data_IF_742412026619
#
_entry.id   IF_742412026619
#
_cell.length_a   1.000
_cell.length_b   1.000
_cell.length_c   1.000
_cell.angle_alpha   90.00
_cell.angle_beta   90.00
_cell.angle_gamma   90.00
#
_symmetry.space_group_name_H-M   'P 1'
#
loop_
_entity.id
_entity.type
_entity.pdbx_description
1 polymer ?
#
# COMPACT_ATOMS: atom_id res chain seq x y z
N UNK A 1 8.65 48.15 14.39
CA UNK A 1 9.60 47.74 13.50
C UNK A 1 9.26 46.09 14.25
N UNK A 2 9.30 45.40 12.90
CA UNK A 2 8.87 43.72 13.35
C UNK A 2 10.41 43.27 12.88
N UNK A 3 11.11 42.58 14.11
CA UNK A 3 12.30 42.46 14.49
C UNK A 3 11.66 40.76 13.90
N UNK A 4 12.37 40.13 12.43
CA UNK A 4 11.83 38.97 11.91
C UNK A 4 13.48 38.24 12.62
N UNK A 5 13.16 37.38 13.32
CA UNK A 5 13.80 36.24 13.91
C UNK A 5 14.47 35.49 12.75
N UNK A 6 15.31 35.63 11.93
CA UNK A 6 16.01 34.92 11.23
C UNK A 6 16.71 33.70 12.19
N UNK A 7 16.60 32.79 12.60
CA UNK A 7 16.70 31.69 13.27
C UNK A 7 18.40 31.38 12.03
N UNK A 8 18.21 31.38 10.80
CA UNK A 8 19.03 30.68 9.75
C UNK A 8 20.03 31.84 9.72
N UNK A 9 21.21 31.28 10.51
CA UNK A 9 22.54 31.25 9.71
C UNK A 9 23.51 31.14 10.96
N UNK A 10 23.43 30.64 12.40
CA UNK A 10 24.27 30.49 13.34
C UNK A 10 24.53 29.00 13.60
N UNK A 11 26.13 28.23 13.05
CA UNK A 11 26.09 26.94 13.28
C UNK A 11 25.71 26.42 14.57
N UNK A 12 25.72 27.17 15.49
CA UNK A 12 25.34 26.38 16.84
C UNK A 12 23.87 26.49 17.19
N UNK A 13 23.17 26.72 15.99
CA UNK A 13 21.58 26.83 15.81
C UNK A 13 20.99 25.88 15.17
N UNK A 14 21.96 25.51 13.94
CA UNK A 14 21.50 24.44 13.49
C UNK A 14 22.40 23.03 14.13
N UNK A 15 23.42 22.70 14.71
CA UNK A 15 23.29 21.76 16.11
C UNK A 15 22.58 21.47 17.12
N UNK A 16 21.96 22.45 17.63
CA UNK A 16 20.98 22.47 18.35
C UNK A 16 19.81 22.07 18.14
N UNK A 17 19.46 22.27 16.89
CA UNK A 17 17.99 22.12 15.79
C UNK A 17 18.43 20.32 15.58
N UNK A 18 19.49 20.10 14.97
CA UNK A 18 19.95 18.86 14.51
C UNK A 18 19.56 17.75 15.86
N UNK A 19 20.48 18.58 17.26
CA UNK A 19 20.12 17.60 17.80
C UNK A 19 18.37 16.91 18.96
N UNK A 20 18.12 18.24 18.48
CA UNK A 20 16.58 18.31 19.07
C UNK A 20 15.48 16.85 18.13
N UNK A 21 16.29 16.86 16.60
CA UNK A 21 15.88 15.89 15.65
C UNK A 21 15.87 14.75 15.79
N UNK A 22 17.31 14.58 16.30
CA UNK A 22 17.98 12.96 16.68
C UNK A 22 16.69 12.70 18.12
N UNK A 23 16.73 13.34 18.96
CA UNK A 23 16.30 12.94 20.30
C UNK A 23 14.42 12.55 19.95
N UNK A 24 13.63 13.31 18.31
CA UNK A 24 12.57 12.66 18.48
C UNK A 24 12.63 11.41 17.23
N UNK A 25 14.04 11.36 16.99
CA UNK A 25 13.95 9.86 16.57
C UNK A 25 14.30 8.83 17.31
N UNK A 26 15.22 8.82 18.44
CA UNK A 26 14.68 7.85 19.09
C UNK A 26 13.76 7.50 19.81
N UNK A 27 12.67 8.75 19.83
CA UNK A 27 11.72 8.37 20.52
C UNK A 27 10.45 8.22 19.98
N UNK A 28 10.60 7.83 18.50
CA UNK A 28 10.11 7.42 17.31
C UNK A 28 10.31 5.74 17.71
N UNK A 29 9.46 5.10 16.91
CA UNK A 29 9.53 4.05 16.53
C UNK A 29 10.80 3.23 15.08
N UNK A 30 11.37 4.89 14.58
CA UNK A 30 12.69 4.82 14.03
C UNK A 30 13.91 4.00 14.63
N UNK A 31 13.62 3.77 15.92
CA UNK A 31 15.46 3.10 16.49
C UNK A 31 15.23 1.73 16.11
N UNK A 32 15.31 1.49 15.35
CA UNK A 32 15.79 -0.28 14.82
C UNK A 32 17.03 -0.50 15.97
N UNK A 33 16.49 -1.60 16.46
CA UNK A 33 17.30 -2.38 17.93
C UNK A 33 17.73 -3.64 16.84
N UNK A 34 19.15 -3.36 16.67
CA UNK A 34 19.57 -4.68 16.37
C UNK A 34 19.48 -6.00 17.48
N UNK A 35 18.52 -6.50 16.95
CA UNK A 35 18.07 -7.77 18.16
C UNK A 35 17.91 -8.82 17.38
N UNK A 36 18.44 -10.37 17.49
CA UNK A 36 19.17 -10.98 16.86
C UNK A 36 17.45 -12.37 16.47
N UNK A 37 17.58 -13.00 15.66
CA UNK A 37 16.40 -13.96 15.25
C UNK A 37 16.52 -14.73 16.12
N UNK A 38 15.45 -14.81 17.20
CA UNK A 38 14.88 -15.99 17.76
C UNK A 38 13.34 -16.79 17.38
N UNK A 39 13.19 -17.49 16.42
CA UNK A 39 12.22 -18.76 16.10
C UNK A 39 11.32 -18.74 17.13
N UNK A 40 9.58 -18.04 16.87
CA UNK A 40 8.52 -18.64 17.27
C UNK A 40 7.70 -19.08 16.02
N UNK A 41 7.15 -20.11 16.40
CA UNK A 41 6.09 -20.35 15.01
C UNK A 41 4.67 -20.81 15.30
N UNK A 42 4.08 -19.39 15.05
CA UNK A 42 2.83 -19.21 14.97
C UNK A 42 2.12 -17.84 14.57
N UNK A 43 1.49 -17.42 13.58
CA UNK A 43 0.22 -16.33 13.77
C UNK A 43 1.43 -14.75 13.15
N UNK A 44 1.08 -14.64 11.71
CA UNK A 44 0.92 -13.34 11.32
C UNK A 44 1.05 -13.64 9.80
N UNK A 45 -0.15 -13.55 9.64
CA UNK A 45 -0.92 -12.93 8.63
C UNK A 45 -1.11 -11.58 8.34
N UNK A 46 -0.15 -10.88 7.81
CA UNK A 46 -1.08 -9.37 7.66
C UNK A 46 0.75 -8.48 7.97
N UNK A 47 1.31 -8.43 7.44
CA UNK A 47 3.02 -7.98 7.80
C UNK A 47 2.85 -6.94 6.37
N UNK A 48 2.11 -5.52 6.29
CA UNK A 48 2.41 -4.62 5.66
C UNK A 48 3.88 -4.36 5.65
N UNK A 49 4.87 -4.62 4.26
CA UNK A 49 5.66 -4.22 3.58
C UNK A 49 5.52 -2.89 3.90
N UNK A 50 5.86 -1.85 4.79
CA UNK A 50 5.59 -0.68 4.76
C UNK A 50 7.67 -0.71 4.43
N UNK A 51 8.40 0.20 3.23
CA UNK A 51 9.43 0.55 2.71
C UNK A 51 10.12 1.32 3.69
N UNK A 52 11.47 0.98 4.33
CA UNK A 52 12.01 1.53 5.63
C UNK A 52 12.00 3.29 5.21
N UNK A 53 12.06 4.17 4.32
CA UNK A 53 11.54 5.53 4.09
C UNK A 53 9.62 5.95 4.28
N UNK A 54 9.16 5.29 4.82
CA UNK A 54 7.55 6.07 5.01
C UNK A 54 6.91 5.34 3.75
N UNK A 55 7.45 5.28 2.33
CA UNK A 55 7.03 4.87 1.06
C UNK A 55 5.87 3.78 0.86
N UNK A 56 4.60 3.63 0.16
CA UNK A 56 3.69 2.86 0.27
C UNK A 56 4.81 2.35 -1.07
N UNK A 57 4.62 0.53 -1.12
CA UNK A 57 5.32 -0.56 -2.26
C UNK A 57 4.74 0.02 -3.48
N UNK A 58 5.32 -0.30 -4.20
CA UNK A 58 5.42 -0.42 -5.38
C UNK A 58 4.94 -1.82 -6.67
N UNK A 59 3.63 -1.47 -7.16
CA UNK A 59 3.16 -2.20 -7.85
C UNK A 59 3.57 -1.78 -9.33
N UNK A 60 3.81 -2.74 -10.44
CA UNK A 60 4.68 -2.52 -11.55
C UNK A 60 3.53 -3.40 -12.95
N UNK A 61 3.25 -2.92 -13.60
CA UNK A 61 2.59 -3.20 -14.81
C UNK A 61 3.51 -3.25 -15.88
N UNK A 62 3.83 -4.39 -16.39
CA UNK A 62 4.27 -4.35 -17.87
C UNK A 62 3.60 -4.84 -19.13
N UNK A 63 3.24 -4.21 -19.98
CA UNK A 63 2.30 -4.12 -21.38
C UNK A 63 3.21 -4.99 -22.61
N UNK A 64 4.70 -4.97 -22.48
CA UNK A 64 5.37 -5.69 -23.37
C UNK A 64 6.01 -4.49 -24.41
N UNK A 65 5.74 -4.64 -25.74
CA UNK A 65 6.71 -3.69 -26.65
C UNK A 65 6.13 -2.33 -27.58
N UNK A 66 4.47 -2.67 -27.92
CA UNK A 66 3.99 -1.94 -28.04
C UNK A 66 2.48 -1.03 -26.83
N UNK A 67 3.36 -0.45 -25.95
CA UNK A 67 2.24 -0.01 -24.68
C UNK A 67 1.41 1.35 -24.94
N UNK A 68 0.31 1.32 -24.91
CA UNK A 68 -0.23 2.39 -25.51
C UNK A 68 -1.02 2.71 -23.83
N UNK A 69 -0.61 4.51 -23.51
CA UNK A 69 -0.46 5.13 -22.52
C UNK A 69 -2.46 4.65 -21.92
N UNK A 70 -3.10 4.66 -23.08
CA UNK A 70 -4.65 4.37 -22.47
C UNK A 70 -4.56 3.09 -21.88
N UNK A 71 -4.13 1.81 -22.49
CA UNK A 71 -4.54 0.20 -21.78
C UNK A 71 -4.03 0.68 -20.25
N UNK A 72 -2.73 1.29 -20.03
CA UNK A 72 -2.31 1.53 -18.85
C UNK A 72 -3.13 1.90 -18.27
N UNK A 73 -3.50 3.24 -18.19
CA UNK A 73 -4.49 4.33 -17.19
C UNK A 73 -5.80 3.29 -17.01
N UNK A 74 -6.10 2.60 -17.82
CA UNK A 74 -7.74 1.59 -17.88
C UNK A 74 -7.25 0.66 -16.74
N UNK A 75 -6.50 0.11 -17.12
CA UNK A 75 -5.99 -1.43 -16.08
C UNK A 75 -5.46 -0.63 -14.86
N UNK A 76 -4.73 0.14 -14.86
CA UNK A 76 -4.69 0.93 -13.13
C UNK A 76 -5.83 1.65 -12.56
N UNK A 77 -7.21 2.17 -13.36
CA UNK A 77 -8.17 2.44 -12.82
C UNK A 77 -8.91 1.24 -11.75
N UNK A 78 -9.00 0.05 -13.05
CA UNK A 78 -9.35 -0.94 -12.40
C UNK A 78 -8.95 -1.85 -10.97
N UNK A 79 -7.21 -1.49 -11.04
CA UNK A 79 -6.83 -2.15 -10.23
C UNK A 79 -6.98 -1.16 -8.61
N UNK A 80 -7.21 0.21 -9.00
CA UNK A 80 -7.09 1.22 -8.23
C UNK A 80 -8.73 1.64 -7.62
N UNK A 81 -9.58 0.79 -7.79
CA UNK A 81 -10.73 -0.10 -7.48
C UNK A 81 -10.90 -0.92 -6.62
N UNK A 82 -9.60 -2.22 -6.78
CA UNK A 82 -9.74 -3.29 -5.95
C UNK A 82 -8.82 -3.27 -4.97
N UNK A 83 -7.80 -2.33 -4.89
CA UNK A 83 -6.94 -2.33 -3.43
C UNK A 83 -6.64 -0.86 -3.11
N UNK A 84 -5.82 -0.80 -1.58
CA UNK A 84 -5.99 0.28 -1.24
C UNK A 84 -5.10 1.09 -1.48
N UNK A 85 -5.88 2.81 -1.78
CA UNK A 85 -5.10 3.50 -2.53
C UNK A 85 -4.38 4.32 -1.62
N UNK A 86 -3.92 4.27 -0.49
CA UNK A 86 -3.14 5.17 0.18
C UNK A 86 -1.95 4.17 0.70
N UNK A 87 -2.07 2.14 0.45
CA UNK A 87 -0.92 1.40 0.64
C UNK A 87 -0.07 1.15 -0.84
N UNK A 88 -0.59 1.76 -2.00
CA UNK A 88 0.27 1.12 -3.07
C UNK A 88 0.38 2.51 -4.20
N UNK A 89 1.70 2.45 -4.86
CA UNK A 89 1.90 3.29 -6.30
C UNK A 89 1.82 1.83 -7.09
N UNK A 90 1.25 2.23 -8.54
CA UNK A 90 1.58 1.83 -9.67
C UNK A 90 1.90 2.63 -10.67
N UNK A 91 2.97 2.13 -10.96
CA UNK A 91 3.16 2.42 -12.53
C UNK A 91 4.00 1.33 -13.60
N UNK A 92 4.19 2.06 -14.30
CA UNK A 92 4.18 0.97 -15.56
C UNK A 92 5.89 0.86 -16.05
N UNK A 93 5.98 -0.37 -16.16
CA UNK A 93 7.18 -1.24 -16.61
C UNK A 93 7.66 -0.89 -18.10
N UNK A 94 8.49 -0.09 -18.57
CA UNK A 94 8.54 -0.21 -19.91
C UNK A 94 9.60 -1.72 -20.39
N UNK A 95 9.64 -2.10 -21.65
CA UNK A 95 10.54 -2.78 -21.92
C UNK A 95 12.11 -2.63 -21.59
N UNK A 96 12.78 -1.31 -21.85
CA UNK A 96 13.90 -0.99 -21.48
C UNK A 96 14.18 -0.94 -20.53
N UNK A 97 13.23 -1.03 -19.46
CA UNK A 97 13.21 -0.92 -17.87
C UNK A 97 13.82 -2.20 -17.23
N UNK A 98 13.06 -3.38 -17.61
CA UNK A 98 12.87 -4.88 -17.51
C UNK A 98 14.44 -5.08 -17.08
N UNK A 99 15.40 -5.22 -17.60
CA UNK A 99 16.85 -5.43 -17.19
C UNK A 99 17.54 -4.07 -15.95
N UNK A 100 17.06 -2.97 -16.11
CA UNK A 100 17.32 -2.26 -15.49
C UNK A 100 17.35 -2.15 -13.86
N UNK A 101 18.18 -2.46 -12.96
CA UNK A 101 18.34 -2.32 -11.40
C UNK A 101 17.39 -0.84 -11.11
N UNK A 102 16.90 -0.57 -9.62
CA UNK A 102 16.55 -1.35 -9.09
C UNK A 102 15.12 -1.45 -8.43
N UNK A 103 14.25 -1.85 -9.24
CA UNK A 103 12.66 -2.22 -9.54
C UNK A 103 12.47 -3.63 -8.76
N UNK A 104 13.38 -4.54 -8.66
CA UNK A 104 12.84 -5.98 -8.69
C UNK A 104 12.60 -5.58 -6.50
N UNK A 105 13.70 -4.65 -5.92
CA UNK A 105 13.78 -4.90 -4.34
C UNK A 105 12.90 -3.77 -4.06
N UNK A 106 11.92 -2.92 -5.32
CA UNK A 106 11.31 -2.26 -4.45
C UNK A 106 9.63 -2.34 -4.63
N UNK A 107 9.74 -3.50 -5.44
CA UNK A 107 8.36 -3.89 -5.98
C UNK A 107 7.73 -5.05 -5.37
N UNK A 108 6.26 -5.02 -4.64
CA UNK A 108 5.73 -6.06 -3.97
C UNK A 108 4.85 -7.37 -4.97
N UNK A 109 4.48 -6.66 -6.08
CA UNK A 109 3.78 -7.13 -7.20
C UNK A 109 4.23 -6.51 -8.71
N UNK A 110 4.20 -7.64 -9.49
CA UNK A 110 4.43 -7.32 -10.99
C UNK A 110 3.11 -8.00 -11.96
N UNK A 111 2.38 -6.78 -12.86
CA UNK A 111 1.15 -7.52 -13.72
C UNK A 111 1.93 -7.35 -14.89
N UNK A 112 1.91 -8.82 -15.34
CA UNK A 112 2.43 -9.18 -16.78
C UNK A 112 0.86 -9.27 -17.73
N UNK A 113 0.76 -8.06 -18.42
CA UNK A 113 -0.32 -7.95 -18.81
C UNK A 113 -0.48 -8.00 -20.81
N UNK A 114 0.23 -8.72 -21.45
CA UNK A 114 0.47 -8.39 -22.79
C UNK A 114 0.69 -9.77 -24.36
N UNK A 115 -0.34 -9.79 -25.16
CA UNK A 115 -0.21 -10.49 -26.11
C UNK A 115 0.55 -11.29 -26.88
N UNK A 116 2.27 -10.29 -26.91
CA UNK A 116 3.56 -10.66 -27.23
C UNK A 116 3.92 -11.52 -26.24
N UNK A 117 5.42 -12.12 -27.18
CA UNK A 117 6.04 -13.19 -26.52
C UNK A 117 7.06 -12.58 -25.54
N UNK A 118 6.94 -13.00 -24.87
CA UNK A 118 8.23 -12.35 -23.49
C UNK A 118 9.54 -12.80 -24.23
N UNK A 119 10.39 -11.62 -24.26
CA UNK A 119 11.82 -12.10 -24.46
C UNK A 119 12.43 -12.92 -23.34
N UNK A 120 13.58 -13.99 -23.89
CA UNK A 120 14.34 -14.64 -22.86
C UNK A 120 14.84 -13.78 -21.76
N UNK A 121 15.08 -12.62 -21.98
CA UNK A 121 16.17 -12.12 -20.85
C UNK A 121 15.17 -11.54 -20.12
N UNK A 122 13.81 -10.88 -20.45
CA UNK A 122 12.81 -10.34 -19.70
C UNK A 122 12.07 -11.48 -18.66
N UNK A 123 11.93 -12.25 -19.31
CA UNK A 123 11.59 -13.85 -18.27
C UNK A 123 13.05 -14.43 -17.32
N UNK A 124 14.08 -14.10 -17.65
CA UNK A 124 15.00 -14.73 -16.97
C UNK A 124 14.93 -13.80 -15.34
N UNK A 125 14.32 -12.61 -15.70
CA UNK A 125 14.83 -11.13 -14.91
C UNK A 125 13.01 -11.56 -13.81
N UNK A 126 12.19 -11.77 -14.40
CA UNK A 126 10.84 -12.15 -13.88
C UNK A 126 10.98 -13.31 -13.01
N UNK A 127 11.60 -14.29 -13.66
CA UNK A 127 11.97 -15.56 -12.72
C UNK A 127 12.80 -14.91 -11.46
N UNK A 128 14.13 -14.01 -11.53
CA UNK A 128 14.75 -13.55 -10.74
C UNK A 128 13.31 -13.01 -9.48
N UNK A 129 12.91 -12.49 -9.83
CA UNK A 129 11.94 -11.68 -9.17
C UNK A 129 10.86 -12.51 -8.23
N UNK A 130 10.84 -13.58 -8.86
CA UNK A 130 9.87 -14.50 -8.32
C UNK A 130 10.92 -15.47 -6.99
N UNK A 131 12.17 -15.94 -7.35
CA UNK A 131 13.29 -16.35 -6.45
C UNK A 131 13.68 -15.24 -4.98
N UNK A 132 13.25 -14.05 -5.09
CA UNK A 132 13.23 -13.81 -4.57
C UNK A 132 12.05 -12.76 -2.94
N UNK A 133 11.28 -13.77 -3.43
CA UNK A 133 9.71 -14.04 -3.05
C UNK A 133 8.61 -12.70 -3.80
N UNK A 134 9.07 -12.18 -4.93
CA UNK A 134 8.10 -11.69 -5.56
C UNK A 134 6.92 -11.99 -5.76
N UNK A 135 5.92 -11.58 -6.56
CA UNK A 135 5.23 -11.95 -6.94
C UNK A 135 4.49 -11.39 -7.95
N UNK A 136 3.71 -12.28 -8.77
CA UNK A 136 3.70 -12.42 -10.54
C UNK A 136 1.85 -12.34 -10.45
N UNK A 137 1.24 -11.66 -11.25
CA UNK A 137 -0.05 -11.91 -12.15
C UNK A 137 -0.20 -11.64 -13.51
N UNK A 138 -0.08 -12.46 -13.85
CA UNK A 138 -0.46 -12.67 -15.66
C UNK A 138 -1.65 -12.73 -16.04
N UNK A 139 -2.10 -11.47 -16.92
CA UNK A 139 -3.24 -11.45 -17.54
C UNK A 139 -3.01 -11.74 -19.08
N UNK A 140 -4.13 -12.63 -19.44
CA UNK A 140 -3.92 -12.66 -21.38
C UNK A 140 -2.22 -12.84 -21.36
N UNK A 141 -1.31 -13.38 -20.90
CA UNK A 141 -0.01 -13.10 -21.64
C UNK A 141 0.66 -14.55 -21.56
N UNK A 142 1.73 -14.74 -22.23
CA UNK A 142 2.14 -15.52 -22.78
C UNK A 142 3.64 -16.16 -21.38
N UNK A 143 3.79 -15.72 -20.57
CA UNK A 143 4.45 -15.51 -19.60
C UNK A 143 4.06 -17.34 -18.89
N UNK A 144 5.20 -18.03 -18.78
CA UNK A 144 5.14 -19.85 -18.21
C UNK A 144 6.00 -19.96 -17.10
N UNK A 145 6.53 -20.87 -16.26
CA UNK A 145 7.17 -22.00 -15.68
C UNK A 145 6.59 -22.76 -14.97
N UNK A 146 7.82 -24.30 -14.42
CA UNK A 146 7.30 -25.04 -14.12
C UNK A 146 6.28 -25.95 -14.33
N UNK A 147 6.67 -26.33 -15.98
CA UNK A 147 6.04 -27.31 -16.71
C UNK A 147 4.59 -27.07 -16.85
N UNK A 148 4.03 -25.19 -16.53
CA UNK A 148 3.05 -25.38 -17.73
C UNK A 148 3.14 -24.84 -18.99
N UNK A 149 2.33 -25.46 -19.99
CA UNK A 149 2.13 -24.64 -21.05
C UNK A 149 0.80 -24.10 -21.47
N UNK A 150 1.00 -22.91 -22.56
CA UNK A 150 -0.54 -22.84 -22.90
C UNK A 150 -0.66 -23.02 -24.33
N UNK A 151 -2.07 -23.46 -24.47
CA UNK A 151 -2.46 -24.11 -25.94
C UNK A 151 -3.22 -23.05 -25.74
N UNK A 152 -3.66 -22.88 -27.59
CA UNK A 152 -4.25 -22.03 -28.04
C UNK A 152 -5.43 -23.25 -28.74
N UNK A 153 -6.78 -23.22 -28.20
CA UNK A 153 -7.69 -23.30 -28.45
C UNK A 153 -8.91 -22.51 -29.87
N UNK A 154 -8.74 -21.22 -29.52
CA UNK A 154 -9.47 -20.92 -30.07
C UNK A 154 -8.59 -19.60 -31.05
N UNK A 155 -8.96 -18.90 -31.96
CA UNK A 155 -8.12 -17.88 -33.13
C UNK A 155 -8.80 -16.14 -31.88
N UNK A 156 -9.64 -16.37 -31.68
CA UNK A 156 -10.61 -14.91 -30.89
C UNK A 156 -10.54 -15.09 -29.74
N UNK A 157 -10.74 -14.22 -29.07
CA UNK A 157 -11.36 -13.46 -27.52
C UNK A 157 -12.65 -13.88 -27.75
N UNK A 158 -13.08 -14.51 -26.56
CA UNK A 158 -14.41 -15.29 -26.95
C UNK A 158 -15.22 -15.04 -25.17
N UNK A 159 -16.02 -14.75 -25.21
CA UNK A 159 -16.93 -14.84 -23.60
C UNK A 159 -17.40 -16.15 -23.18
N UNK A 160 -16.60 -16.38 -22.16
CA UNK A 160 -17.15 -17.49 -21.77
C UNK A 160 -17.55 -17.50 -20.26
N UNK A 161 -18.47 -18.40 -19.56
CA UNK A 161 -18.62 -18.88 -18.38
C UNK A 161 -17.42 -19.96 -17.19
N UNK A 162 -16.72 -18.84 -16.50
CA UNK A 162 -16.13 -19.60 -15.72
C UNK A 162 -16.37 -20.24 -14.26
N UNK A 163 -16.15 -21.04 -13.52
CA UNK A 163 -16.08 -21.42 -12.11
C UNK A 163 -14.68 -21.51 -11.68
N UNK A 164 -14.97 -20.59 -10.94
CA UNK A 164 -13.75 -20.22 -10.32
C UNK A 164 -13.91 -20.77 -9.01
N UNK A 165 -12.68 -21.47 -8.51
CA UNK A 165 -12.71 -21.29 -6.82
C UNK A 165 -11.97 -20.69 -6.02
N UNK A 166 -13.08 -20.07 -5.02
CA UNK A 166 -11.98 -19.28 -3.87
C UNK A 166 -11.43 -19.85 -2.81
N UNK A 167 -10.70 -19.45 -2.24
CA UNK A 167 -9.78 -19.86 -1.01
C UNK A 167 -10.85 -20.77 -0.12
N UNK A 168 -12.09 -20.30 0.00
CA UNK A 168 -13.09 -21.25 1.00
C UNK A 168 -13.68 -22.01 0.67
N UNK A 169 -12.84 -22.93 -0.16
CA UNK A 169 -13.61 -23.99 -1.38
C UNK A 169 -15.11 -23.71 -2.01
N UNK A 170 -15.47 -22.23 -2.00
CA UNK A 170 -16.58 -22.08 -2.81
C UNK A 170 -16.28 -21.64 -3.94
N UNK A 171 -17.45 -22.15 -5.06
CA UNK A 171 -17.40 -21.66 -6.52
C UNK A 171 -17.95 -20.56 -6.84
N UNK A 172 -17.38 -19.58 -7.48
CA UNK A 172 -18.06 -18.96 -8.01
C UNK A 172 -18.45 -18.72 -9.58
N UNK A 173 -19.10 -18.71 -10.53
CA UNK A 173 -19.70 -18.43 -11.95
C UNK A 173 -19.92 -17.51 -12.52
N UNK A 174 -19.31 -16.87 -13.24
CA UNK A 174 -18.86 -15.60 -14.05
C UNK A 174 -18.84 -15.99 -15.65
N UNK A 175 -19.18 -15.20 -16.02
CA UNK A 175 -18.82 -14.44 -17.77
C UNK A 175 -17.73 -13.65 -17.75
N UNK A 176 -16.69 -13.91 -18.95
CA UNK A 176 -15.40 -13.13 -18.94
C UNK A 176 -15.07 -13.37 -20.19
N UNK A 177 -14.31 -12.56 -20.53
CA UNK A 177 -13.77 -12.44 -21.92
C UNK A 177 -12.48 -13.38 -21.50
N UNK A 178 -12.22 -14.64 -22.72
CA UNK A 178 -11.25 -14.81 -22.47
C UNK A 178 -10.18 -15.09 -23.27
N UNK A 179 -8.53 -14.87 -23.39
CA UNK A 179 -8.24 -14.76 -24.93
C UNK A 179 -7.96 -16.12 -25.43
N UNK A 180 -8.83 -17.10 -25.36
CA UNK A 180 -8.58 -17.92 -26.93
C UNK A 180 -7.65 -19.18 -26.21
N UNK A 181 -6.62 -19.17 -25.45
CA UNK A 181 -5.66 -19.81 -24.74
C UNK A 181 -6.56 -20.46 -23.17
N UNK A 182 -5.65 -21.96 -23.18
CA UNK A 182 -5.66 -22.32 -21.78
C UNK A 182 -4.19 -23.37 -21.27
N UNK A 183 -4.22 -23.54 -19.72
CA UNK A 183 -2.79 -24.19 -19.60
C UNK A 183 -3.38 -25.58 -19.40
N UNK A 184 -1.92 -26.30 -19.93
CA UNK A 184 -1.86 -27.25 -19.95
C UNK A 184 -0.44 -27.70 -18.73
N UNK A 185 -0.89 -28.55 -18.28
CA UNK A 185 0.83 -29.47 -17.26
C UNK A 185 1.39 -30.31 -18.01
N UNK A 186 2.41 -30.31 -18.33
CA UNK A 186 2.94 -31.05 -19.44
C UNK A 186 3.51 -32.82 -18.57
N UNK A 187 3.51 -32.29 -17.64
CA UNK A 187 4.06 -33.19 -16.09
C UNK A 187 3.15 -32.75 -15.09
N UNK A 188 2.97 -34.34 -15.31
CA UNK A 188 2.06 -34.02 -13.47
C UNK A 188 3.04 -34.97 -12.78
N UNK A 189 4.42 -34.38 -11.85
CA UNK A 189 5.15 -35.26 -10.91
C UNK A 189 4.37 -34.77 -9.47
N UNK A 190 4.08 -35.89 -8.66
CA UNK A 190 3.85 -36.02 -7.03
C UNK A 190 3.47 -34.58 -6.39
N UNK A 191 4.86 -33.81 -6.76
CA UNK A 191 4.89 -32.52 -6.11
C UNK A 191 4.00 -31.57 -7.26
N UNK A 192 2.79 -31.44 -7.09
CA UNK A 192 2.55 -30.46 -7.55
C UNK A 192 2.26 -29.12 -7.09
N UNK A 193 3.16 -28.37 -7.57
CA UNK A 193 3.55 -26.55 -7.21
C UNK A 193 2.31 -26.28 -7.76
N UNK A 194 1.56 -26.33 -8.84
CA UNK A 194 0.29 -25.84 -9.66
C UNK A 194 -1.16 -26.21 -9.12
N UNK A 195 -1.64 -25.14 -8.87
CA UNK A 195 -3.20 -25.49 -8.15
C UNK A 195 -3.78 -24.45 -9.22
N UNK A 196 -4.85 -25.43 -9.38
CA UNK A 196 -5.86 -24.50 -10.55
C UNK A 196 -6.94 -23.91 -10.04
N UNK A 197 -7.15 -22.63 -10.48
CA UNK A 197 -7.94 -21.77 -9.72
C UNK A 197 -8.88 -21.67 -10.19
N UNK A 198 -9.02 -21.22 -11.51
CA UNK A 198 -10.38 -21.43 -12.62
C UNK A 198 -10.30 -22.68 -13.62
N UNK A 199 -11.99 -23.08 -14.29
CA UNK A 199 -12.14 -23.53 -15.46
C UNK A 199 -13.09 -22.93 -16.17
N UNK A 200 -13.15 -23.25 -17.40
CA UNK A 200 -14.19 -23.07 -18.05
C UNK A 200 -15.37 -24.51 -17.89
N UNK A 201 -16.88 -23.82 -18.49
CA UNK A 201 -17.67 -24.39 -18.32
C UNK A 201 -17.64 -25.10 -19.20
N UNK A 202 -16.74 -25.47 -19.69
CA UNK A 202 -17.16 -26.75 -20.88
C UNK A 202 -16.95 -27.97 -20.64
N UNK A 203 -17.19 -28.94 -21.42
CA UNK A 203 -17.08 -30.83 -21.81
C UNK A 203 -15.55 -30.85 -21.15
N UNK A 204 -15.01 -29.76 -21.58
CA UNK A 204 -13.53 -30.33 -21.12
C UNK A 204 -12.68 -29.56 -19.90
N UNK A 205 -13.75 -29.07 -18.99
CA UNK A 205 -13.00 -28.31 -17.76
C UNK A 205 -11.86 -27.60 -18.05
N UNK A 206 -11.51 -27.06 -19.28
CA UNK A 206 -10.19 -26.33 -19.17
C UNK A 206 -9.93 -25.84 -18.25
N UNK A 207 -8.45 -25.60 -18.16
CA UNK A 207 -7.72 -24.61 -17.03
C UNK A 207 -7.56 -23.18 -17.86
N UNK A 208 -7.98 -22.29 -17.18
CA UNK A 208 -7.89 -20.98 -17.50
C UNK A 208 -7.22 -20.09 -16.22
N UNK A 209 -7.47 -19.87 -15.32
CA UNK A 209 -6.38 -19.83 -13.84
C UNK A 209 -5.74 -20.70 -12.95
N UNK A 210 -4.01 -20.26 -13.10
CA UNK A 210 -3.17 -21.07 -12.05
C UNK A 210 -2.64 -20.69 -11.36
N UNK A 211 -2.52 -21.19 -10.00
CA UNK A 211 -1.78 -20.50 -9.06
C UNK A 211 -0.64 -21.63 -8.94
N UNK A 212 0.81 -20.42 -9.27
CA UNK A 212 2.18 -21.37 -8.75
C UNK A 212 2.86 -20.87 -7.96
N UNK A 213 3.46 -21.95 -6.96
CA UNK A 213 5.02 -22.04 -6.26
C UNK A 213 6.16 -21.23 -6.40
N UNK A 214 6.80 -20.66 -6.55
CA UNK A 214 8.29 -20.48 -7.02
C UNK A 214 9.24 -20.30 -5.90
N UNK A 215 10.60 -21.50 -5.73
CA UNK A 215 11.94 -21.24 -4.76
C UNK A 215 11.09 -21.27 -3.10
N UNK A 216 11.75 -21.05 -2.56
CA UNK A 216 11.73 -21.40 -0.86
C UNK A 216 11.65 -20.11 -0.30
N UNK A 217 11.83 -19.05 -0.60
CA UNK A 217 11.59 -17.33 -0.30
C UNK A 217 9.86 -16.74 -0.39
N UNK A 218 9.06 -17.91 -0.79
CA UNK A 218 7.67 -17.57 -1.14
C UNK A 218 7.42 -16.92 -2.30
N UNK A 219 8.01 -16.99 -3.15
CA UNK A 219 7.74 -16.61 -4.45
C UNK A 219 6.23 -17.29 -5.32
N UNK A 220 5.61 -16.19 -5.53
CA UNK A 220 4.10 -17.27 -5.81
C UNK A 220 3.38 -16.01 -7.19
N UNK A 221 2.60 -17.11 -8.11
CA UNK A 221 2.04 -16.51 -9.23
C UNK A 221 1.01 -17.05 -9.64
N UNK A 222 0.65 -15.75 -10.26
CA UNK A 222 -1.20 -16.19 -10.52
C UNK A 222 -1.23 -15.94 -12.42
N UNK A 223 -1.60 -16.73 -13.00
CA UNK A 223 -1.87 -16.40 -14.30
C UNK A 223 -2.62 -17.12 -14.70
N UNK A 224 -3.54 -16.06 -15.43
CA UNK A 224 -4.88 -15.77 -16.24
C UNK A 224 -5.06 -16.01 -18.06
N UNK A 225 -5.53 -16.66 -18.43
CA UNK A 225 -6.17 -16.68 -19.29
C UNK A 225 -7.36 -15.44 -19.86
N UNK A 226 -8.04 -15.45 -18.34
CA UNK A 226 -9.47 -14.73 -18.56
C UNK A 226 -8.86 -13.18 -18.05
N UNK A 227 -9.21 -12.11 -19.17
CA UNK A 227 -9.26 -10.72 -18.50
C UNK A 227 -10.35 -10.28 -17.23
N UNK A 228 -9.51 -10.35 -16.14
CA UNK A 228 -10.14 -9.56 -15.03
C UNK A 228 -10.22 -8.04 -15.11
N UNK A 229 -8.74 -8.06 -15.72
CA UNK A 229 -8.08 -6.26 -15.39
C UNK A 229 -8.62 -5.38 -16.72
N UNK A 230 -9.56 -5.79 -17.27
CA UNK A 230 -10.24 -4.74 -18.67
C UNK A 230 -11.33 -4.24 -17.75
N UNK A 231 -11.41 -3.20 -18.35
CA UNK A 231 -13.33 -2.15 -18.16
C UNK A 231 -13.92 -3.01 -19.31
N UNK A 232 -15.22 -3.36 -18.93
CA UNK A 232 -16.20 -3.54 -19.79
C UNK A 232 -16.52 -2.93 -21.19
N UNK A 233 -16.36 -1.48 -21.00
CA UNK A 233 -16.42 -0.38 -21.84
C UNK A 233 -15.23 -0.49 -22.81
N UNK A 234 -13.89 -1.26 -22.10
CA UNK A 234 -13.00 -0.96 -23.14
C UNK A 234 -13.01 -2.04 -23.99
N UNK A 235 -13.69 -3.30 -23.82
CA UNK A 235 -13.32 -4.88 -23.96
C UNK A 235 -13.60 -4.70 -25.36
N UNK A 236 -13.53 -4.95 -26.79
CA UNK A 236 -13.73 -5.58 -28.11
C UNK A 236 -14.83 -6.65 -28.04
N UNK A 237 -15.76 -6.11 -27.48
CA UNK A 237 -17.09 -7.34 -27.32
C UNK A 237 -18.20 -7.11 -28.64
N UNK A 238 -18.03 -8.35 -29.25
CA UNK A 238 -18.55 -8.63 -30.55
C UNK A 238 -20.01 -8.71 -30.70
N UNK A 239 -20.98 -8.97 -29.71
CA UNK A 239 -22.51 -9.14 -29.34
C UNK A 239 -22.60 -7.82 -27.96
N UNK A 240 -24.02 -7.74 -28.26
CA UNK A 240 -24.85 -7.00 -27.63
C UNK A 240 -25.22 -8.40 -26.11
N UNK A 241 -25.45 -9.26 -26.84
CA UNK A 241 -25.60 -10.45 -26.06
C UNK A 241 -24.51 -10.85 -24.62
N UNK A 242 -23.11 -10.80 -24.92
CA UNK A 242 -22.23 -10.78 -24.75
C UNK A 242 -21.50 -9.65 -23.54
N UNK A 243 -21.94 -8.69 -24.30
CA UNK A 243 -21.56 -7.31 -23.22
C UNK A 243 -22.68 -7.27 -21.93
N UNK A 244 -24.10 -8.12 -22.19
CA UNK A 244 -24.80 -7.93 -21.39
C UNK A 244 -24.54 -9.17 -20.28
N UNK A 245 -23.69 -10.00 -20.53
CA UNK A 245 -23.03 -11.05 -19.62
C UNK A 245 -22.11 -10.75 -19.27
N UNK A 246 -21.08 -9.66 -19.43
CA UNK A 246 -20.08 -9.22 -18.68
C UNK A 246 -20.50 -8.48 -18.02
N UNK A 247 -21.37 -7.66 -18.20
CA UNK A 247 -22.35 -6.64 -17.57
C UNK A 247 -22.70 -7.24 -16.25
N UNK A 248 -23.88 -7.92 -16.09
CA UNK A 248 -23.98 -8.90 -14.90
C UNK A 248 -23.11 -9.71 -14.71
N UNK A 249 -21.88 -9.94 -14.67
CA UNK A 249 -21.08 -10.46 -13.98
C UNK A 249 -20.19 -9.48 -13.52
N UNK A 250 -20.06 -8.16 -13.73
CA UNK A 250 -19.26 -7.52 -13.43
C UNK A 250 -18.99 -7.05 -12.07
N UNK A 251 -19.54 -7.56 -11.11
CA UNK A 251 -19.64 -7.14 -9.23
C UNK A 251 -18.77 -7.95 -9.22
N UNK A 252 -18.79 -9.82 -9.65
CA UNK A 252 -18.34 -10.79 -9.20
C UNK A 252 -16.79 -10.54 -10.29
N UNK A 253 -16.87 -9.85 -11.04
CA UNK A 253 -14.86 -10.03 -11.86
C UNK A 253 -14.27 -8.62 -10.84
N UNK A 254 -14.72 -8.17 -10.26
CA UNK A 254 -14.16 -7.54 -8.64
C UNK A 254 -13.98 -8.20 -7.77
N UNK A 255 -15.13 -9.22 -7.18
CA UNK A 255 -14.46 -9.94 -6.37
C UNK A 255 -13.73 -11.24 -6.46
N UNK A 256 -13.54 -11.78 -7.75
CA UNK A 256 -12.51 -12.87 -8.05
C UNK A 256 -10.86 -12.19 -7.95
N UNK A 257 -11.43 -10.99 -8.83
CA UNK A 257 -9.68 -9.73 -8.60
C UNK A 257 -9.16 -9.58 -7.22
N UNK A 258 -10.69 -9.31 -6.23
CA UNK A 258 -10.02 -8.79 -5.30
C UNK A 258 -9.14 -10.19 -4.41
N UNK A 259 -9.89 -10.89 -4.11
CA UNK A 259 -9.34 -12.42 -4.07
C UNK A 259 -8.14 -12.41 -4.36
N UNK A 260 -7.99 -12.67 -5.71
CA UNK A 260 -6.60 -13.50 -6.39
C UNK A 260 -5.53 -11.98 -5.54
N UNK A 261 -5.69 -10.64 -5.97
CA UNK A 261 -4.87 -10.07 -5.00
C UNK A 261 -4.51 -10.17 -3.78
N UNK A 262 -5.64 -10.77 -2.90
CA UNK A 262 -5.42 -10.35 -1.36
C UNK A 262 -4.70 -11.92 -1.44
N UNK A 263 -4.78 -12.92 -2.24
CA UNK A 263 -4.22 -14.43 -2.28
C UNK A 263 -2.96 -14.05 -2.42
N UNK A 264 -2.20 -13.04 -3.12
CA UNK A 264 -0.61 -12.52 -3.43
C UNK A 264 -0.34 -11.22 -2.14
N UNK A 265 -0.99 -11.61 -1.54
CA UNK A 265 -0.63 -10.65 -0.03
C UNK A 265 -0.62 -9.06 -0.47
N UNK A 266 -1.79 -8.40 -0.95
CA UNK A 266 -2.23 -7.37 -1.40
C UNK A 266 -3.52 -6.97 -0.25
N UNK A 267 -3.14 -5.68 0.32
CA UNK A 267 -4.09 -5.17 1.08
C UNK A 267 -5.44 -4.68 -0.14
N UNK A 268 -6.72 -5.09 0.30
CA UNK A 268 -8.06 -4.52 -0.72
C UNK A 268 -9.06 -3.94 -0.16
N UNK A 269 -8.85 -3.96 1.16
CA UNK A 269 -10.02 -3.18 2.46
C UNK A 269 -9.57 -1.83 2.03
N UNK A 270 -10.71 -1.35 2.24
CA UNK A 270 -11.05 0.01 1.91
C UNK A 270 -10.30 0.54 3.42
N UNK A 271 -9.05 1.11 3.57
CA UNK A 271 -9.32 2.25 4.77
C UNK A 271 -10.28 2.97 5.24
N UNK A 272 -10.51 3.32 6.15
CA UNK A 272 -11.20 4.02 6.76
C UNK A 272 -9.86 5.59 6.70
N UNK A 273 -10.61 6.55 6.71
CA UNK A 273 -9.42 7.46 6.54
C UNK A 273 -8.94 7.77 7.81
N UNK A 274 -7.98 8.11 8.67
CA UNK A 274 -7.72 7.60 9.84
C UNK A 274 -7.96 9.22 10.58
N UNK A 275 -8.69 9.15 11.36
CA UNK A 275 -9.68 9.99 12.43
C UNK A 275 -8.44 10.65 12.88
N UNK A 276 -8.56 12.16 12.57
CA UNK A 276 -7.48 13.09 13.56
C UNK A 276 -7.51 13.07 14.59
N UNK A 277 -6.02 13.06 15.60
CA UNK A 277 -6.25 12.98 16.78
C UNK A 277 -5.81 14.09 17.27
N UNK A 278 -5.78 13.94 18.68
CA UNK A 278 -6.20 15.69 19.21
C UNK A 278 -4.15 15.91 19.58
N UNK A 279 -4.17 17.34 19.76
CA UNK A 279 -2.57 17.28 19.85
C UNK A 279 -2.33 17.67 21.35
N UNK A 280 -1.31 17.00 21.98
CA UNK A 280 -0.67 16.84 23.09
C UNK A 280 0.47 17.80 23.58
N UNK A 281 0.62 18.70 24.48
CA UNK A 281 1.26 19.41 24.76
C UNK A 281 2.59 18.96 26.00
N UNK A 282 3.12 18.79 25.30
CA UNK A 282 4.24 17.59 26.00
C UNK A 282 5.31 18.61 26.94
N UNK A 283 5.98 18.41 28.12
CA UNK A 283 6.84 19.22 28.13
C UNK A 283 8.06 18.43 28.93
N UNK A 284 9.12 18.88 28.74
CA UNK A 284 10.37 17.63 29.34
C UNK A 284 10.41 17.65 30.82
N UNK A 285 10.00 18.77 31.39
CA UNK A 285 10.32 19.13 33.00
C UNK A 285 8.70 19.77 33.38
N UNK A 286 7.96 19.66 35.07
CA UNK A 286 6.87 20.17 35.38
C UNK A 286 6.99 21.55 35.78
N UNK A 287 7.96 22.16 36.25
CA UNK A 287 8.01 23.81 35.93
C UNK A 287 8.31 24.22 34.95
N UNK A 288 8.57 23.82 33.78
CA UNK A 288 8.81 24.11 32.39
C UNK A 288 7.61 24.51 31.90
N UNK A 289 6.46 23.37 31.84
CA UNK A 289 4.91 23.04 31.86
C UNK A 289 3.94 24.21 32.56
N UNK A 290 4.33 23.95 33.68
CA UNK A 290 3.34 24.90 34.46
C UNK A 290 3.85 26.92 33.83
N UNK A 291 5.39 27.07 33.89
CA UNK A 291 5.61 28.58 33.59
C UNK A 291 5.00 28.29 31.89
N UNK A 292 4.47 27.33 30.96
CA UNK A 292 3.92 27.73 30.14
C UNK A 292 2.47 27.57 29.95
N UNK A 293 1.85 26.82 30.93
CA UNK A 293 0.56 27.15 31.01
C UNK A 293 -0.11 28.53 31.17
N UNK A 294 1.03 29.34 32.35
CA UNK A 294 0.72 30.43 33.30
C UNK A 294 0.80 31.64 32.11
N UNK A 295 1.80 31.23 31.23
CA UNK A 295 2.11 32.14 29.53
C UNK A 295 0.79 31.84 29.12
N UNK A 296 0.02 30.48 28.53
CA UNK A 296 -0.86 30.23 28.00
C UNK A 296 -2.36 30.79 28.28
N UNK A 297 -2.65 31.38 29.53
CA UNK A 297 -3.73 32.00 30.21
C UNK A 297 -4.06 33.38 29.76
N UNK A 298 -2.31 34.05 29.59
CA UNK A 298 -2.56 35.16 28.56
C UNK A 298 -2.90 35.67 27.47
N UNK A 299 -2.74 34.65 26.84
CA UNK A 299 -2.40 34.17 25.12
C UNK A 299 -3.74 33.43 24.75
N UNK A 300 -4.75 33.05 25.34
CA UNK A 300 -5.58 32.01 24.97
C UNK A 300 -6.91 32.82 25.45
N UNK A 301 -8.63 32.84 24.45
CA UNK A 301 -9.37 33.79 24.66
C UNK A 301 -10.28 33.01 26.22
N UNK A 302 -10.92 33.10 26.38
CA UNK A 302 -12.27 32.88 28.00
C UNK A 302 -11.95 31.56 27.69
N UNK A 303 -12.23 30.99 26.18
CA UNK A 303 -12.49 29.56 25.94
C UNK A 303 -10.98 28.74 25.72
N UNK A 304 -10.16 29.06 25.62
CA UNK A 304 -8.89 28.56 25.98
C UNK A 304 -8.49 28.24 24.43
N UNK A 305 -9.28 28.93 23.57
CA UNK A 305 -9.09 29.19 21.84
C UNK A 305 -7.86 29.98 21.49
N UNK A 306 -7.26 29.88 20.77
CA UNK A 306 -6.41 30.73 19.68
C UNK A 306 -6.53 30.75 18.33
N UNK A 307 -7.26 31.28 17.89
CA UNK A 307 -7.36 31.68 16.14
C UNK A 307 -6.02 31.86 15.79
N UNK A 308 -5.89 31.26 14.65
CA UNK A 308 -4.54 31.71 13.55
C UNK A 308 -5.32 32.23 12.28
N UNK A 309 -4.98 32.53 11.12
CA UNK A 309 -4.91 32.35 9.71
C UNK A 309 -5.53 30.95 9.28
N UNK A 310 -4.56 29.89 9.61
CA UNK A 310 -4.48 28.93 9.39
C UNK A 310 -5.37 27.42 10.04
N UNK A 311 -5.14 27.73 11.11
CA UNK A 311 -5.12 26.65 12.11
C UNK A 311 -5.50 27.41 13.45
N UNK A 312 -6.76 26.77 14.12
CA UNK A 312 -7.36 27.25 15.60
C UNK A 312 -6.99 26.09 16.56
N UNK A 313 -5.98 26.11 17.26
CA UNK A 313 -5.84 25.82 18.42
C UNK A 313 -6.83 26.18 19.64
N UNK A 314 -7.43 24.77 20.18
CA UNK A 314 -7.89 24.93 21.77
C UNK A 314 -6.85 24.17 22.31
N UNK A 315 -7.33 25.03 23.74
CA UNK A 315 -6.77 24.51 24.84
C UNK A 315 -7.24 23.81 25.96
N UNK A 316 -7.34 22.52 26.21
CA UNK A 316 -8.10 21.93 27.40
C UNK A 316 -7.36 21.08 27.89
N UNK A 317 -7.93 20.66 29.32
CA UNK A 317 -6.99 19.87 30.21
C UNK A 317 -7.01 18.05 30.00
N UNK A 318 -8.56 17.62 29.53
CA UNK A 318 -8.34 16.69 28.79
C UNK A 318 -9.13 16.59 27.76
N UNK A 319 -8.54 15.03 27.14
CA UNK A 319 -9.81 15.18 25.80
C UNK A 319 -11.26 14.78 26.03
N UNK A 320 -12.04 15.34 25.79
CA UNK A 320 -13.81 14.32 25.88
C UNK A 320 -13.65 14.13 24.34
N UNK A 321 -14.57 12.71 24.74
CA UNK A 321 -15.16 12.20 23.52
C UNK A 321 -15.93 12.97 22.56
N UNK A 322 -16.26 14.08 22.70
CA UNK A 322 -17.22 15.12 21.82
C UNK A 322 -16.34 16.42 21.33
N UNK A 323 -15.32 16.48 21.35
CA UNK A 323 -14.65 17.10 21.00
C UNK A 323 -14.66 16.91 19.23
N UNK A 324 -14.49 18.21 18.51
CA UNK A 324 -14.47 17.80 17.04
C UNK A 324 -13.17 18.34 16.78
N UNK A 325 -12.44 17.43 15.71
CA UNK A 325 -11.35 17.77 15.69
C UNK A 325 -11.36 17.93 14.11
N UNK A 326 -10.77 19.02 13.47
CA UNK A 326 -11.24 19.32 11.49
C UNK A 326 -9.43 20.13 11.20
N UNK A 327 -8.95 19.83 10.65
CA UNK A 327 -7.69 20.68 10.13
C UNK A 327 -7.70 21.95 10.33
N UNK A 328 -8.95 22.71 10.05
CA UNK A 328 -8.99 24.05 10.92
C UNK A 328 -9.23 24.19 12.49
N UNK A 329 -9.35 23.03 13.13
CA UNK A 329 -9.43 23.45 14.56
C UNK A 329 -8.71 21.64 15.25
N UNK A 330 -7.97 22.08 16.14
CA UNK A 330 -7.32 21.50 16.62
C UNK A 330 -7.48 21.38 18.44
N UNK A 331 -7.66 20.57 19.27
CA UNK A 331 -7.95 20.50 20.47
C UNK A 331 -6.40 20.18 20.73
N UNK A 332 -5.58 21.06 21.85
CA UNK A 332 -4.49 20.89 22.42
C UNK A 332 -5.26 20.52 23.74
N UNK A 333 -4.28 19.00 24.38
CA UNK A 333 -4.18 18.19 25.39
C UNK A 333 -3.23 19.30 26.31
N UNK A 334 -3.84 19.76 27.60
CA UNK A 334 -2.42 20.19 28.09
C UNK A 334 -1.86 19.40 29.68
N UNK A 335 -2.94 18.21 30.20
CA UNK A 335 -2.50 17.21 30.73
C UNK A 335 -1.72 16.15 30.93
N UNK A 336 -0.32 16.42 31.11
CA UNK A 336 0.34 15.44 30.56
C UNK A 336 0.21 13.77 31.52
N UNK A 337 -0.18 14.10 32.61
CA UNK A 337 -0.60 12.43 33.22
C UNK A 337 -1.71 11.36 31.93
N UNK A 338 -2.28 12.25 31.55
CA UNK A 338 -3.12 11.78 30.32
C UNK A 338 -2.75 11.11 29.21
N UNK A 339 -0.99 11.10 28.80
CA UNK A 339 -0.40 11.01 27.98
C UNK A 339 0.03 9.51 27.99
N UNK A 340 -0.38 8.92 26.81
CA UNK A 340 0.24 7.44 26.20
C UNK A 340 0.21 7.12 25.00
N UNK A 341 1.19 6.72 24.24
CA UNK A 341 1.20 6.41 22.93
C UNK A 341 2.02 5.41 22.24
N UNK A 342 1.93 4.80 21.12
CA UNK A 342 2.28 3.24 21.12
C UNK A 342 3.79 3.59 20.27
N UNK A 343 4.04 4.85 19.44
CA UNK A 343 4.46 5.47 18.58
C UNK A 343 5.44 6.74 18.88
N UNK A 344 5.36 6.56 20.01
CA UNK A 344 6.43 8.28 20.77
C UNK A 344 6.17 7.79 22.25
N UNK A 345 7.41 8.29 22.83
CA UNK A 345 7.88 8.03 23.96
C UNK A 345 8.35 8.97 24.47
N UNK A 346 7.98 9.96 25.40
CA UNK A 346 8.43 10.89 25.99
C UNK A 346 9.45 10.77 27.16
N UNK A 347 9.47 9.67 27.39
CA UNK A 347 10.59 9.14 28.14
C UNK A 347 12.11 9.64 27.62
N UNK A 348 11.72 8.66 26.23
CA UNK A 348 12.78 8.64 25.60
C UNK A 348 13.37 9.67 24.72
N UNK A 349 12.65 10.43 24.74
CA UNK A 349 12.92 11.85 23.90
C UNK A 349 13.53 13.01 25.53
N UNK A 350 12.84 12.69 26.28
CA UNK A 350 13.50 13.37 27.26
C UNK A 350 15.15 12.82 27.40
N UNK A 351 15.22 11.26 27.80
CA UNK A 351 16.68 11.12 27.94
C UNK A 351 17.77 11.44 26.74
N UNK A 352 17.19 11.67 25.60
CA UNK A 352 18.56 11.93 24.09
C UNK A 352 18.21 13.75 23.92
N UNK A 353 17.37 14.33 24.64
CA UNK A 353 17.19 15.74 24.55
C UNK A 353 18.51 16.66 25.16
N UNK A 354 19.50 17.20 24.10
CA UNK A 354 21.10 17.57 24.49
C UNK A 354 20.53 19.15 24.77
N UNK A 355 19.45 19.55 24.42
CA UNK A 355 19.20 20.66 24.64
C UNK A 355 18.97 21.10 25.63
N UNK A 356 19.34 22.86 26.37
CA UNK A 356 18.90 23.52 27.25
C UNK A 356 17.38 24.12 27.23
N UNK A 357 17.55 24.68 26.20
CA UNK A 357 15.93 25.53 26.13
C UNK A 357 15.01 25.35 24.76
N UNK A 358 15.75 24.54 23.96
CA UNK A 358 15.06 23.82 22.79
C UNK A 358 14.16 22.99 22.87
N UNK A 359 13.63 22.52 22.37
CA UNK A 359 12.64 20.67 22.49
C UNK A 359 12.21 20.61 23.91
N UNK A 360 12.39 21.75 24.81
CA UNK A 360 11.81 21.60 25.92
C UNK A 360 10.05 21.41 26.35
N UNK A 361 9.74 21.98 25.32
CA UNK A 361 8.11 21.64 25.01
C UNK A 361 7.87 21.27 23.56
N UNK A 362 6.89 20.13 23.32
CA UNK A 362 7.07 19.01 22.47
C UNK A 362 5.16 19.60 22.17
N UNK A 363 4.31 19.94 20.85
CA UNK A 363 3.42 19.44 20.35
C UNK A 363 3.44 17.76 19.51
N UNK A 364 2.64 16.87 20.31
CA UNK A 364 2.78 15.66 19.50
C UNK A 364 0.83 15.39 19.11
N UNK A 365 1.07 14.58 18.05
CA UNK A 365 -0.41 14.34 17.62
C UNK A 365 0.06 12.55 16.99
N UNK A 366 -1.22 11.83 16.62
CA UNK A 366 -0.44 10.46 16.02
C UNK A 366 -0.66 10.54 14.58
N UNK A 367 -2.14 11.33 14.70
CA UNK A 367 -2.55 11.13 13.25
C UNK A 367 -3.12 12.85 12.91
N UNK A 368 -1.81 13.54 11.92
CA UNK A 368 -2.02 14.50 11.61
C UNK A 368 -1.95 14.59 10.10
N UNK A 369 -2.78 15.71 9.30
CA UNK A 369 -2.66 16.64 8.00
C UNK A 369 -1.12 16.34 7.34
N UNK A 370 -1.01 15.83 6.20
CA UNK A 370 1.28 15.91 5.92
C UNK A 370 1.46 17.64 5.69
N UNK A 371 0.55 18.01 6.32
CA UNK A 371 1.19 19.73 5.61
C UNK A 371 0.33 20.50 6.68
N UNK A 372 0.08 20.82 8.00
CA UNK A 372 -0.53 21.48 8.69
C UNK A 372 0.38 22.35 9.10
N UNK A 373 -0.32 23.59 8.57
CA UNK A 373 0.48 24.45 9.31
C UNK A 373 0.20 24.79 10.54
N UNK A 374 0.85 25.32 11.98
CA UNK A 374 0.26 24.91 13.20
C UNK A 374 0.38 26.38 13.68
N UNK A 375 1.73 27.51 13.03
CA UNK A 375 1.63 28.95 13.06
C UNK A 375 1.94 29.28 12.58
N UNK A 376 1.29 30.79 12.76
CA UNK A 376 1.73 31.88 11.46
C UNK A 376 2.43 32.51 11.83
N UNK A 377 4.03 32.26 11.17
CA UNK A 377 5.27 31.93 11.08
C UNK A 377 5.86 33.67 11.27
#
# INVERSE_FOLDING_TARGET
EHHHLHLSSCHECLQLENSTIESVKFASDDSNSKLEEKNDDHLARGIKRVDIAGKPPNILIYLGSESGKVEFEQMKSVLQECINKDSYTIYQLHEEQVLKDPWIDNSVLLIIATDEPISEENHKKFMKFLSTGGKILGFSSYFTFDGIQIKRKNKMKTVDELVVSKMDSTEVKLNLLVSGCVFEEVVKEDTSKVKTLSRLNNADKDTVIVHLTYGDSGGEAILSQAHLELDINSMDVQTEEDFNLLKISNTKRYEVLKDILVSLGLCCELSEIPVLTPLYLLSSDEEIHLAFLKWLEGNVDAEGLRASSKVSLKFVSSHESKMEITPSLMPVITEIGSFSSEHFSLKTYQHNLQTKKLGKIVLFAEVTTTTMNLLDG
#
